data_IF_469217059660
#
_entry.id   IF_469217059660
#
_cell.length_a   1.000
_cell.length_b   1.000
_cell.length_c   1.000
_cell.angle_alpha   90.00
_cell.angle_beta   90.00
_cell.angle_gamma   90.00
#
_symmetry.space_group_name_H-M   'P 1'
#
loop_
_entity.id
_entity.type
_entity.pdbx_description
1 polymer ?
#
# COMPACT_ATOMS: atom_id res chain seq x y z
N UNK A 1 9.33 11.77 10.99
CA UNK A 1 8.31 11.80 10.00
C UNK A 1 8.32 13.22 9.04
N UNK A 2 8.47 12.99 7.83
CA UNK A 2 8.52 14.37 6.85
C UNK A 2 7.40 15.00 6.70
N UNK A 3 7.03 15.96 5.68
CA UNK A 3 6.02 16.56 5.04
C UNK A 3 5.42 15.51 4.28
N UNK A 4 6.28 15.10 3.04
CA UNK A 4 5.62 13.91 2.16
C UNK A 4 5.05 13.00 2.84
N UNK A 5 5.16 12.17 4.06
CA UNK A 5 4.82 10.73 5.01
C UNK A 5 3.58 11.88 5.11
N UNK A 6 3.08 12.88 5.89
CA UNK A 6 2.17 13.79 6.59
C UNK A 6 0.87 13.76 5.44
N UNK A 7 1.56 14.11 4.20
CA UNK A 7 0.42 14.39 2.63
C UNK A 7 0.22 12.89 2.39
N UNK A 8 0.83 11.78 2.89
CA UNK A 8 0.42 10.82 2.45
C UNK A 8 -0.97 10.22 3.50
N UNK A 9 -0.68 10.82 5.09
CA UNK A 9 -1.85 10.44 5.58
C UNK A 9 -3.13 11.31 5.59
N UNK A 10 -2.83 12.55 4.96
CA UNK A 10 -4.03 13.36 4.39
C UNK A 10 -4.43 12.63 3.62
N UNK A 11 -4.20 12.61 2.44
CA UNK A 11 -4.73 11.18 1.54
C UNK A 11 -5.75 10.36 1.92
N UNK A 12 -5.11 9.37 2.89
CA UNK A 12 -5.70 8.15 3.31
C UNK A 12 -6.55 8.81 4.26
N UNK A 13 -7.04 10.34 5.06
CA UNK A 13 -8.07 10.97 5.82
C UNK A 13 -9.38 11.11 4.87
N UNK A 14 -8.74 11.17 3.92
CA UNK A 14 -9.43 12.08 2.50
C UNK A 14 -10.50 10.66 1.79
N UNK A 15 -9.58 9.23 1.66
CA UNK A 15 -10.77 8.05 1.35
C UNK A 15 -11.26 7.54 2.27
N UNK A 16 -10.64 7.73 3.96
CA UNK A 16 -11.82 7.76 4.76
C UNK A 16 -13.12 8.57 4.54
N UNK A 17 -12.88 10.03 4.73
CA UNK A 17 -14.08 10.80 4.52
C UNK A 17 -15.20 10.27 3.37
N UNK A 18 -14.17 10.03 2.18
CA UNK A 18 -15.24 9.35 1.54
C UNK A 18 -15.81 7.97 1.67
N UNK A 19 -15.50 7.42 2.62
CA UNK A 19 -16.35 6.14 2.97
C UNK A 19 -17.37 6.60 3.61
N UNK A 20 -16.89 7.10 5.04
CA UNK A 20 -17.94 7.90 5.97
C UNK A 20 -18.86 8.64 5.07
N UNK A 21 -19.25 9.33 4.17
CA UNK A 21 -20.01 10.15 3.24
C UNK A 21 -20.81 9.03 2.45
N UNK A 22 -20.13 8.05 2.16
CA UNK A 22 -21.13 6.65 1.78
C UNK A 22 -22.14 6.26 2.83
N UNK A 23 -21.70 6.39 4.19
CA UNK A 23 -22.22 5.23 5.56
C UNK A 23 -23.00 6.20 6.16
N UNK A 24 -22.86 7.35 5.89
CA UNK A 24 -23.99 8.45 6.80
C UNK A 24 -24.90 8.87 5.75
N UNK A 25 -24.78 8.52 4.63
CA UNK A 25 -25.95 8.33 3.78
C UNK A 25 -26.53 6.95 3.81
N UNK A 26 -25.87 6.14 4.52
CA UNK A 26 -26.54 4.88 4.35
C UNK A 26 -26.33 4.40 3.20
N UNK A 27 -25.78 4.32 2.58
CA UNK A 27 -25.31 3.64 1.49
C UNK A 27 -23.70 2.58 1.91
N UNK A 28 -23.48 1.93 1.10
CA UNK A 28 -22.40 1.24 0.75
C UNK A 28 -21.56 1.78 0.07
N UNK A 29 -20.56 1.42 0.44
CA UNK A 29 -19.36 2.78 -0.08
C UNK A 29 -18.73 1.81 -1.51
N UNK A 30 -19.23 1.97 -2.71
CA UNK A 30 -18.15 1.81 -3.70
C UNK A 30 -16.90 1.79 -3.39
N UNK A 31 -15.91 0.32 -4.03
CA UNK A 31 -14.58 0.01 -4.28
C UNK A 31 -13.75 1.09 -5.40
N UNK A 32 -14.75 1.83 -6.38
CA UNK A 32 -14.32 3.00 -6.99
C UNK A 32 -13.99 2.23 -8.75
N UNK A 33 -13.50 3.22 -9.29
CA UNK A 33 -12.46 2.10 -10.63
C UNK A 33 -11.04 1.97 -9.80
N UNK A 34 -10.72 0.82 -10.44
CA UNK A 34 -9.81 -0.18 -10.50
C UNK A 34 -8.52 1.54 -10.16
N UNK A 35 -8.54 2.03 -10.75
CA UNK A 35 -7.24 3.33 -10.99
C UNK A 35 -7.06 4.36 -9.89
N UNK A 36 -8.37 4.28 -9.20
CA UNK A 36 -8.56 5.51 -8.05
C UNK A 36 -7.64 4.37 -6.77
N UNK A 37 -7.82 3.05 -7.15
CA UNK A 37 -7.04 2.37 -5.74
C UNK A 37 -5.26 2.17 -6.00
N UNK A 38 -5.21 2.73 -7.49
CA UNK A 38 -3.78 2.62 -7.79
C UNK A 38 -3.11 3.73 -7.56
N UNK A 39 -3.76 5.17 -7.92
CA UNK A 39 -3.32 6.49 -7.41
C UNK A 39 -3.56 6.76 -6.42
N UNK A 40 -3.57 6.03 -5.31
CA UNK A 40 -3.77 6.21 -3.64
C UNK A 40 -2.94 5.55 -2.99
N UNK A 41 -3.12 4.42 -3.11
CA UNK A 41 -2.06 3.68 -2.53
C UNK A 41 -1.00 3.22 -2.65
N UNK A 42 -0.27 3.66 -4.10
CA UNK A 42 0.92 3.34 -4.36
C UNK A 42 1.58 4.61 -4.03
N UNK A 43 0.92 5.40 -3.59
CA UNK A 43 1.88 6.86 -2.69
C UNK A 43 1.96 6.46 -1.08
N UNK A 44 1.36 5.93 -0.79
CA UNK A 44 1.44 5.45 0.66
C UNK A 44 2.36 4.17 0.39
N UNK A 45 2.16 3.01 -0.10
CA UNK A 45 3.32 1.80 -0.39
C UNK A 45 5.32 2.85 -0.68
N UNK A 46 5.05 3.26 -1.79
CA UNK A 46 6.36 4.00 -1.75
C UNK A 46 6.61 4.44 -0.36
N UNK A 47 5.67 5.77 0.14
CA UNK A 47 6.16 6.03 1.52
C UNK A 47 6.78 5.34 2.27
N UNK A 48 6.07 3.94 2.87
CA UNK A 48 6.10 3.40 3.25
C UNK A 48 7.56 2.94 3.09
N UNK A 49 8.33 2.61 2.22
CA UNK A 49 9.06 1.58 1.91
C UNK A 49 10.66 2.69 1.87
N UNK A 50 10.12 3.95 1.72
CA UNK A 50 11.34 4.65 1.85
C UNK A 50 11.08 5.39 3.35
N UNK A 51 10.39 5.35 4.07
CA UNK A 51 9.92 5.78 6.20
C UNK A 51 10.95 4.02 6.17
N UNK A 52 10.75 3.27 6.13
CA UNK A 52 11.68 1.98 6.39
C UNK A 52 12.98 1.80 6.15
N UNK A 53 13.10 2.53 5.01
CA UNK A 53 14.71 3.01 4.24
C UNK A 53 15.24 3.62 5.57
N UNK A 54 15.14 4.72 5.70
CA UNK A 54 15.43 5.93 6.36
C UNK A 54 15.65 5.69 8.28
N UNK A 55 14.73 4.94 8.62
CA UNK A 55 14.35 4.10 10.10
C UNK A 55 15.62 2.97 10.21
N UNK A 56 15.68 2.21 9.25
CA UNK A 56 16.74 1.02 9.72
C UNK A 56 18.40 1.70 9.87
N UNK A 57 19.03 1.17 11.13
CA UNK A 57 20.50 1.70 10.93
C UNK A 57 21.79 1.45 9.78
N UNK A 58 22.48 2.58 9.92
CA UNK A 58 23.47 2.27 8.78
C UNK A 58 23.93 1.12 8.69
N UNK A 59 24.15 0.23 9.65
CA UNK A 59 24.69 -1.36 9.21
C UNK A 59 24.12 -2.29 8.56
N UNK A 60 22.31 -2.23 8.35
CA UNK A 60 21.60 -2.71 8.11
C UNK A 60 21.17 -2.23 6.91
N UNK A 61 22.34 -2.62 5.95
CA UNK A 61 22.80 -1.82 4.34
C UNK A 61 21.97 -2.71 3.65
N UNK A 62 21.61 -4.37 3.45
CA UNK A 62 20.77 -5.37 2.75
C UNK A 62 19.16 -5.11 2.75
N UNK A 63 18.71 -5.12 4.42
CA UNK A 63 17.27 -4.26 4.73
C UNK A 63 17.09 -2.97 3.91
N UNK A 64 18.15 -1.83 3.73
CA UNK A 64 17.89 -0.71 3.20
C UNK A 64 17.82 -1.26 1.87
N UNK A 65 18.37 -1.85 1.40
CA UNK A 65 18.14 -1.94 -0.09
C UNK A 65 17.59 -2.30 -1.10
N UNK A 66 16.39 -3.80 0.18
CA UNK A 66 15.34 -4.65 -0.12
C UNK A 66 14.57 -3.09 0.04
N UNK A 67 14.40 -2.46 1.13
CA UNK A 67 13.37 -1.63 1.36
C UNK A 67 13.11 -0.26 -0.15
N UNK A 68 14.20 -0.05 -0.50
CA UNK A 68 14.54 0.54 -1.64
C UNK A 68 13.91 0.05 -2.82
N UNK A 69 14.29 -1.06 -3.06
CA UNK A 69 14.03 -1.89 -4.21
C UNK A 69 12.62 -2.01 -3.96
N UNK A 70 11.68 -2.01 -3.03
CA UNK A 70 10.40 -2.08 -3.13
C UNK A 70 9.88 -0.33 -2.94
N UNK A 71 10.35 0.44 -2.64
CA UNK A 71 10.25 1.69 -3.38
C UNK A 71 10.13 2.28 -4.72
N UNK A 72 11.57 1.50 -5.53
CA UNK A 72 11.35 2.03 -6.37
C UNK A 72 10.39 1.17 -7.13
N UNK A 73 9.81 0.12 -7.01
CA UNK A 73 8.90 -1.08 -8.26
C UNK A 73 7.24 0.26 -7.49
N UNK A 74 6.95 0.75 -6.57
CA UNK A 74 6.28 0.88 -6.15
C UNK A 74 5.72 2.70 -6.76
N UNK A 75 6.98 3.69 -6.96
CA UNK A 75 7.04 4.53 -7.83
C UNK A 75 6.99 4.21 -9.47
N UNK A 76 7.67 3.45 -9.97
CA UNK A 76 7.87 3.24 -10.83
C UNK A 76 6.19 2.62 -11.61
N UNK A 77 5.68 1.93 -10.25
CA UNK A 77 4.06 1.37 -10.69
C UNK A 77 3.02 2.93 -10.60
N UNK A 78 3.31 3.55 -9.98
CA UNK A 78 2.40 4.99 -9.86
C UNK A 78 2.68 5.50 -11.33
N UNK A 79 4.06 6.00 -11.64
CA UNK A 79 4.08 6.53 -12.88
C UNK A 79 3.47 5.63 -13.84
N UNK A 80 3.46 4.59 -13.96
CA UNK A 80 2.29 3.51 -14.98
C UNK A 80 1.04 3.93 -14.76
N UNK A 81 0.37 4.16 -13.37
CA UNK A 81 -0.55 4.69 -13.10
C UNK A 81 -1.47 5.39 -13.65
N UNK A 82 -0.68 6.78 -13.74
CA UNK A 82 -0.49 8.13 -13.60
C UNK A 82 -1.20 7.90 -15.78
N UNK A 83 -0.21 7.55 -16.18
CA UNK A 83 -0.24 6.91 -17.72
C UNK A 83 -1.36 6.53 -17.80
N UNK A 84 -1.93 5.31 -17.36
CA UNK A 84 -3.24 4.32 -17.68
C UNK A 84 -4.84 5.38 -17.19
N UNK A 85 -4.36 6.03 -16.33
CA UNK A 85 -5.56 7.04 -15.84
C UNK A 85 -5.62 7.56 -17.11
N UNK A 86 -4.55 8.34 -18.04
CA UNK A 86 -4.92 9.15 -19.15
C UNK A 86 -5.61 8.06 -20.24
N UNK A 87 -4.97 6.73 -20.38
CA UNK A 87 -5.87 6.14 -21.02
C UNK A 87 -7.17 5.84 -20.96
N UNK A 88 -7.39 6.41 -20.00
CA UNK A 88 -9.29 6.10 -19.63
C UNK A 88 -9.96 7.42 -19.99
N UNK A 89 -9.59 8.17 -20.60
CA UNK A 89 -10.33 9.35 -21.57
C UNK A 89 -10.84 8.74 -22.87
N UNK A 90 -10.30 7.63 -23.31
CA UNK A 90 -10.86 6.62 -24.58
C UNK A 90 -12.29 6.18 -23.85
N UNK A 91 -12.59 6.43 -22.89
CA UNK A 91 -13.91 6.04 -21.97
C UNK A 91 -13.90 4.34 -22.19
N UNK A 92 -12.62 3.92 -22.33
CA UNK A 92 -12.57 2.30 -21.91
C UNK A 92 -11.90 2.07 -19.97
N UNK A 93 -12.99 2.04 -19.62
CA UNK A 93 -12.67 1.52 -18.11
C UNK A 93 -11.82 0.41 -17.55
N UNK A 94 -11.98 -0.27 -18.60
CA UNK A 94 -11.20 -2.04 -18.77
C UNK A 94 -10.48 -2.23 -19.78
N UNK A 95 -9.29 -2.48 -19.67
CA UNK A 95 -8.46 -3.22 -20.84
C UNK A 95 -7.08 -3.81 -20.44
N UNK A 96 -6.82 -4.62 -21.47
CA UNK A 96 -6.06 -5.43 -20.88
C UNK A 96 -4.77 -5.31 -20.50
N UNK A 97 -4.32 -3.88 -20.42
CA UNK A 97 -2.49 -3.54 -20.51
C UNK A 97 -3.02 -3.22 -18.55
N UNK A 98 -4.29 -2.88 -18.34
CA UNK A 98 -4.80 -2.80 -16.83
C UNK A 98 -4.87 -3.75 -16.26
N UNK A 99 -5.51 -4.77 -16.41
CA UNK A 99 -5.43 -5.90 -15.76
C UNK A 99 -4.41 -7.22 -15.78
N UNK A 100 -3.46 -6.72 -16.62
CA UNK A 100 -1.96 -6.80 -16.18
C UNK A 100 -1.40 -6.30 -15.13
N UNK A 101 -1.58 -5.38 -15.48
CA UNK A 101 -0.78 -4.06 -14.21
C UNK A 101 -1.61 -4.13 -12.89
N UNK A 102 -2.80 -4.67 -12.60
CA UNK A 102 -2.87 -5.11 -11.52
C UNK A 102 -2.47 -6.26 -10.75
N UNK A 103 -2.14 -7.10 -11.49
CA UNK A 103 -1.32 -8.51 -11.06
C UNK A 103 -0.32 -8.20 -10.76
N UNK A 104 0.46 -7.24 -11.16
CA UNK A 104 1.87 -6.87 -11.50
C UNK A 104 1.94 -6.24 -10.01
N UNK A 105 0.83 -5.29 -9.59
CA UNK A 105 0.78 -4.86 -8.42
C UNK A 105 0.61 -5.56 -7.50
N UNK A 106 -0.59 -6.36 -7.37
CA UNK A 106 -0.90 -7.60 -6.72
C UNK A 106 0.56 -8.55 -6.12
N UNK A 107 0.92 -8.86 -6.99
CA UNK A 107 2.35 -10.02 -6.60
C UNK A 107 3.36 -8.89 -5.72
N UNK A 108 4.07 -7.30 -6.37
CA UNK A 108 4.71 -6.66 -5.33
C UNK A 108 4.28 -6.19 -4.30
N UNK A 109 3.07 -5.79 -3.81
CA UNK A 109 2.32 -5.74 -2.38
C UNK A 109 2.13 -7.30 -1.92
N UNK A 110 2.01 -8.19 -2.14
CA UNK A 110 2.12 -9.45 -1.50
C UNK A 110 3.84 -9.53 -0.87
N UNK A 111 4.85 -9.63 -2.07
CA UNK A 111 6.07 -9.89 -1.53
C UNK A 111 6.26 -8.82 -0.40
N UNK A 112 5.82 -7.35 -0.68
CA UNK A 112 6.31 -6.10 0.45
C UNK A 112 5.40 -6.72 1.78
N UNK A 113 4.64 -7.16 1.54
CA UNK A 113 3.59 -7.52 2.97
C UNK A 113 4.46 -8.62 3.50
N UNK A 114 5.18 -9.93 2.75
CA UNK A 114 5.86 -10.44 3.74
C UNK A 114 7.57 -10.01 4.09
N UNK A 115 7.62 -9.19 3.54
CA UNK A 115 8.97 -8.11 4.08
C UNK A 115 8.72 -7.13 5.22
N UNK A 116 7.63 -7.05 5.26
CA UNK A 116 6.58 -6.43 6.64
C UNK A 116 6.62 -7.08 7.89
N UNK A 117 6.47 -8.20 7.82
CA UNK A 117 6.45 -9.45 8.04
C UNK A 117 7.56 -9.75 8.82
N UNK A 118 8.98 -10.28 7.83
CA UNK A 118 9.75 -10.52 8.61
C UNK A 118 10.82 -9.51 9.31
N UNK A 119 10.50 -7.89 8.84
CA UNK A 119 11.01 -6.86 9.30
C UNK A 119 10.25 -7.05 10.73
N UNK A 120 9.11 -7.52 11.11
CA UNK A 120 8.71 -6.96 12.42
C UNK A 120 8.91 -8.69 12.98
N UNK A 121 8.99 -9.57 12.89
CA UNK A 121 9.57 -10.49 13.70
C UNK A 121 11.14 -10.49 14.14
N UNK A 122 12.15 -10.20 13.23
CA UNK A 122 13.17 -9.73 13.78
C UNK A 122 13.32 -8.32 14.79
N UNK A 123 13.04 -7.69 14.25
CA UNK A 123 12.62 -5.65 15.02
C UNK A 123 12.09 -6.79 16.55
N UNK A 124 11.03 -7.75 16.59
CA UNK A 124 10.80 -8.08 18.07
C UNK A 124 11.52 -9.08 18.14
N UNK A 125 12.47 -9.72 17.99
CA UNK A 125 14.06 -10.41 17.84
C UNK A 125 14.41 -9.93 18.50
N UNK A 126 14.84 -8.23 18.53
CA UNK A 126 15.89 -7.72 18.76
C UNK A 126 16.99 -7.89 17.67
N UNK A 127 17.18 -8.77 16.64
CA UNK A 127 17.79 -8.81 16.06
C UNK A 127 18.37 -7.99 14.45
N UNK A 128 17.54 -6.97 14.21
CA UNK A 128 17.48 -6.36 13.79
C UNK A 128 17.52 -4.46 14.04
N UNK A 129 18.43 -3.91 13.56
CA UNK A 129 18.44 -2.63 14.22
C UNK A 129 17.97 -1.32 13.29
N UNK A 130 16.70 -0.86 14.15
CA UNK A 130 15.75 0.50 13.37
C UNK A 130 15.65 1.17 14.62
N UNK A 131 14.85 2.51 14.13
CA UNK A 131 14.11 3.43 15.09
C UNK A 131 12.78 3.60 14.59
N UNK A 132 11.76 2.56 14.02
CA UNK A 132 10.37 2.69 13.91
C UNK A 132 10.50 1.27 15.13
N UNK A 133 8.81 1.72 15.28
CA UNK A 133 8.00 0.97 16.31
C UNK A 133 7.25 -0.39 15.51
N UNK A 134 7.15 -1.36 16.42
CA UNK A 134 6.09 -2.31 16.25
C UNK A 134 5.16 -2.24 15.42
N UNK A 135 4.32 -0.96 16.35
CA UNK A 135 2.78 -0.47 15.52
C UNK A 135 3.00 -0.25 14.22
N UNK A 136 4.26 1.02 13.98
CA UNK A 136 3.85 1.21 12.27
C UNK A 136 4.33 -0.09 11.33
N UNK A 137 5.23 -1.11 11.41
CA UNK A 137 5.12 -2.06 10.85
C UNK A 137 3.85 -2.42 10.82
N UNK A 138 2.73 -3.22 11.95
CA UNK A 138 1.12 -3.56 11.67
C UNK A 138 0.80 -2.24 11.24
N UNK A 139 0.91 -1.33 10.94
CA UNK A 139 0.23 -0.34 10.30
C UNK A 139 -0.17 -0.28 9.30
N UNK A 140 1.60 -0.52 8.85
CA UNK A 140 1.76 -0.38 7.24
C UNK A 140 1.25 -1.36 6.19
N UNK A 141 1.61 -2.76 7.02
CA UNK A 141 0.78 -4.04 6.88
C UNK A 141 -0.81 -4.03 6.95
N UNK A 142 -1.62 -3.66 7.37
CA UNK A 142 -2.63 -3.53 7.34
C UNK A 142 -3.16 -2.42 6.13
N UNK A 143 -2.81 -1.49 5.81
CA UNK A 143 -2.70 -0.51 4.86
C UNK A 143 -2.48 -1.19 3.28
N UNK A 144 -1.35 -1.90 3.08
CA UNK A 144 -1.30 -2.71 1.77
C UNK A 144 -2.70 -4.04 2.05
N UNK A 145 -3.03 -4.51 3.51
CA UNK A 145 -3.86 -5.69 3.22
C UNK A 145 -5.46 -4.80 2.83
N UNK A 146 -5.44 -3.76 3.35
CA UNK A 146 -6.68 -3.15 2.70
C UNK A 146 -6.87 -2.85 1.47
N UNK A 147 -5.43 -2.05 1.07
CA UNK A 147 -5.12 -1.97 -0.60
C UNK A 147 -5.46 -3.16 -1.55
N UNK A 148 -5.16 -4.35 -1.16
CA UNK A 148 -5.28 -5.70 -1.96
C UNK A 148 -6.61 -6.09 -2.00
N UNK A 149 -7.55 -5.37 -0.10
CA UNK A 149 -8.62 -5.66 -0.44
C UNK A 149 -9.97 -4.93 -1.39
N UNK A 150 -9.19 -3.88 -1.33
CA UNK A 150 -9.89 -2.83 -2.36
C UNK A 150 -9.73 -3.31 -3.54
N UNK A 151 -8.52 -3.70 -4.13
CA UNK A 151 -7.89 -4.16 -5.54
C UNK A 151 -8.63 -4.88 -6.22
N UNK A 152 -8.95 -6.13 -5.28
CA UNK A 152 -9.70 -7.32 -5.30
C UNK A 152 -10.95 -7.49 -5.89
N UNK A 153 -11.39 -5.93 -4.93
CA UNK A 153 -13.33 -5.92 -4.79
C UNK A 153 -13.36 -5.14 -6.58
N UNK A 154 -12.58 -4.09 -6.89
CA UNK A 154 -12.17 -3.02 -7.93
C UNK A 154 -11.78 -4.11 -8.96
N UNK A 155 -11.07 -4.73 -9.21
CA UNK A 155 -10.64 -5.16 -11.11
C UNK A 155 -10.66 -7.13 -10.62
N UNK A 156 -11.24 -7.23 -12.00
CA UNK A 156 -11.51 -8.52 -12.23
C UNK A 156 -10.27 -9.45 -12.09
N UNK A 157 -10.69 -10.28 -11.61
CA UNK A 157 -9.30 -11.83 -11.64
C UNK A 157 -8.24 -11.36 -10.60
N UNK A 158 -8.00 -10.50 -9.75
CA UNK A 158 -7.23 -9.97 -8.21
C UNK A 158 -8.18 -11.10 -7.78
N UNK A 159 -7.29 -12.03 -7.14
CA UNK A 159 -8.00 -12.69 -5.98
C UNK A 159 -7.51 -11.16 -4.83
N UNK A 160 -9.04 -12.29 -3.31
CA UNK A 160 -8.58 -11.61 -2.37
C UNK A 160 -7.56 -12.09 -1.71
N UNK A 161 -7.07 -10.98 -0.97
CA UNK A 161 -6.01 -11.59 -0.26
C UNK A 161 -6.32 -11.96 1.29
N UNK A 162 -4.91 -13.25 1.37
CA UNK A 162 -5.45 -13.88 2.51
C UNK A 162 -4.99 -13.17 3.82
N UNK A 163 -5.89 -11.86 4.41
CA UNK A 163 -5.01 -11.29 5.43
C UNK A 163 -6.41 -10.50 5.58
N UNK A 164 -5.97 -9.50 7.05
CA UNK A 164 -7.01 -8.79 7.95
C UNK A 164 -6.81 -7.53 7.97
N UNK A 165 -7.14 -6.48 7.56
CA UNK A 165 -7.18 -5.22 7.86
C UNK A 165 -7.76 -4.71 9.37
N UNK A 166 -8.24 -5.58 9.77
CA UNK A 166 -9.19 -5.14 11.00
C UNK A 166 -8.63 -5.62 12.49
N UNK A 167 -7.57 -6.44 12.36
CA UNK A 167 -7.46 -7.15 13.29
C UNK A 167 -6.85 -6.02 14.48
N UNK A 168 -7.08 -6.51 15.47
CA UNK A 168 -6.25 -6.29 17.14
C UNK A 168 -4.67 -5.41 16.56
N UNK A 169 -4.92 -3.76 16.92
CA UNK A 169 -3.62 -3.73 16.72
C UNK A 169 -2.26 -4.44 17.53
N UNK A 170 -1.13 -4.73 17.03
CA UNK A 170 0.28 -5.07 17.78
C UNK A 170 0.06 -4.14 19.08
N UNK A 171 0.71 -4.51 20.17
CA UNK A 171 0.96 -3.60 21.28
C UNK A 171 0.22 -3.44 22.33
N UNK A 172 -0.99 -3.55 22.29
CA UNK A 172 -2.22 -3.74 22.77
C UNK A 172 -2.17 -5.03 23.75
#
# INVERSE_FOLDING_TARGET
MTPTFFNHMVNETEEAMRVFAALTSSQLPSPGPTIHQHLLWLQTAYGHAAGLTDEFDLVEKSWKNKSSEFEWYFQTFYIKAVGLAGYMRTQLAEFPALRRFNQEVNTILLLFMKFLSEVEELFAGKELQATFSQLILDHMYREECYYLTKLSQAAAGVPCPNCDPTKPRAGY
#
